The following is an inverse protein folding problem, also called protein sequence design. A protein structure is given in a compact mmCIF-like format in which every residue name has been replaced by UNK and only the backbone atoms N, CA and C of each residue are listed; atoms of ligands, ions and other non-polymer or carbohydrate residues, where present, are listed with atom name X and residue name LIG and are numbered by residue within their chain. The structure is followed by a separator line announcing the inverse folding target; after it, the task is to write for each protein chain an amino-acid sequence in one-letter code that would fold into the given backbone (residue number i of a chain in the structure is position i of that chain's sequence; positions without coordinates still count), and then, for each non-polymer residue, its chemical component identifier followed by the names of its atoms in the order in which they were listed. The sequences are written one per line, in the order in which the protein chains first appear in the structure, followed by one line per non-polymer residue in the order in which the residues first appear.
data_IF_766928722318
#
_entry.id   IF_766928722318
#
_cell.length_a   1.000
_cell.length_b   1.000
_cell.length_c   1.000
_cell.angle_alpha   90.00
_cell.angle_beta   90.00
_cell.angle_gamma   90.00
#
_symmetry.space_group_name_H-M   'P 1'
#
loop_
_entity.id
_entity.type
_entity.pdbx_description
1 polymer ?
#
# COMPACT_ATOMS: atom_id res chain seq x y z
N UNK A 1 -13.31 -3.02 -9.82
CA UNK A 1 -13.87 -1.91 -9.76
C UNK A 1 -15.02 -2.26 -8.25
N UNK A 2 -14.90 -0.47 -7.37
CA UNK A 2 -16.02 -1.04 -6.32
C UNK A 2 -17.22 -0.79 -7.32
N UNK A 3 -18.72 -0.25 -6.23
CA UNK A 3 -19.83 -0.42 -7.14
C UNK A 3 -19.90 0.56 -7.42
N UNK A 4 -19.46 2.41 -7.10
CA UNK A 4 -19.27 3.63 -7.83
C UNK A 4 -18.66 3.57 -8.70
N UNK A 5 -17.84 2.54 -9.30
CA UNK A 5 -16.87 2.55 -10.60
C UNK A 5 -15.93 2.99 -10.45
N UNK A 6 -15.49 2.96 -9.47
CA UNK A 6 -14.14 3.74 -9.00
C UNK A 6 -12.54 2.58 -8.85
N UNK A 7 -11.58 2.30 -9.22
CA UNK A 7 -10.79 1.50 -9.56
C UNK A 7 -10.63 0.68 -8.13
N UNK A 8 -10.19 -0.25 -8.01
CA UNK A 8 -9.87 -1.39 -6.95
C UNK A 8 -7.92 -1.65 -7.16
N UNK A 9 -7.54 -1.86 -6.27
CA UNK A 9 -5.94 -1.85 -6.44
C UNK A 9 -5.74 -2.66 -5.11
N UNK A 10 -4.89 -3.48 -4.75
CA UNK A 10 -3.80 -3.60 -4.14
C UNK A 10 -2.59 -4.65 -4.56
N UNK A 11 -1.51 -3.50 -4.13
CA UNK A 11 0.48 -4.05 -4.42
C UNK A 11 0.70 -4.41 -2.92
N UNK A 12 1.08 -5.50 -3.38
CA UNK A 12 1.74 -6.64 -2.58
C UNK A 12 3.11 -6.64 -1.96
N UNK A 13 4.36 -6.09 -1.17
CA UNK A 13 5.49 -6.15 -1.05
C UNK A 13 5.80 -7.57 0.14
N UNK A 14 6.22 -8.54 -0.28
CA UNK A 14 6.82 -9.61 0.24
C UNK A 14 7.91 -10.20 0.24
N UNK A 15 8.96 -10.66 0.76
CA UNK A 15 10.13 -11.52 0.57
C UNK A 15 9.85 -12.65 -0.47
N UNK A 16 11.69 -12.65 -0.90
CA UNK A 16 11.48 -14.45 -1.60
C UNK A 16 10.95 -15.06 -1.67
N UNK A 17 10.44 -15.30 0.21
CA UNK A 17 9.90 -16.73 0.92
C UNK A 17 8.55 -16.45 1.13
N UNK A 18 8.17 -15.61 0.68
CA UNK A 18 6.13 -15.01 0.54
C UNK A 18 5.87 -14.51 2.03
N UNK A 19 7.29 -14.08 3.12
CA UNK A 19 7.02 -13.17 4.34
C UNK A 19 6.18 -11.65 3.90
N UNK A 20 5.18 -11.43 4.11
CA UNK A 20 4.83 -9.63 4.03
C UNK A 20 5.01 -8.92 4.87
N UNK A 21 5.70 -8.08 3.61
CA UNK A 21 6.35 -6.81 4.45
C UNK A 21 5.78 -5.68 4.30
N UNK A 22 4.61 -5.69 3.17
CA UNK A 22 4.02 -4.43 3.77
C UNK A 22 2.60 -4.28 2.38
N UNK A 23 1.55 -3.59 2.55
CA UNK A 23 0.71 -3.57 1.05
C UNK A 23 -0.14 -2.28 0.90
N UNK A 24 0.34 -1.81 -0.15
CA UNK A 24 -1.14 -1.10 -0.49
C UNK A 24 -2.18 -1.18 -1.73
N UNK A 25 -3.31 -1.09 -0.48
CA UNK A 25 -4.72 -0.51 -1.49
C UNK A 25 -5.32 0.18 -0.78
N UNK A 26 -6.66 0.18 -1.33
CA UNK A 26 -7.92 0.89 -1.40
C UNK A 26 -9.09 -0.03 -0.62
N UNK A 27 -9.71 0.32 0.42
CA UNK A 27 -11.31 -0.38 0.90
C UNK A 27 -11.90 0.56 1.91
N UNK A 28 -12.59 0.52 1.59
CA UNK A 28 -14.04 1.36 2.82
C UNK A 28 -14.03 0.81 3.87
N UNK A 29 -12.19 0.83 4.77
CA UNK A 29 -12.24 0.87 6.19
C UNK A 29 -11.08 2.12 6.53
N UNK A 30 -11.03 2.12 7.61
CA UNK A 30 -10.02 2.99 8.13
C UNK A 30 -10.53 4.63 7.57
N UNK A 31 -11.97 5.12 8.03
CA UNK A 31 -12.53 6.43 7.54
C UNK A 31 -12.37 7.80 8.04
N UNK A 32 -11.16 7.21 9.33
CA UNK A 32 -10.17 8.20 10.19
C UNK A 32 -8.93 8.61 9.32
N UNK A 33 -8.82 7.90 8.39
CA UNK A 33 -7.33 8.02 7.83
C UNK A 33 -7.35 9.42 6.93
N UNK A 34 -6.36 10.21 7.01
CA UNK A 34 -6.09 11.31 5.60
C UNK A 34 -6.22 11.06 4.92
N UNK A 35 -5.67 9.62 4.03
CA UNK A 35 -6.02 9.44 2.83
C UNK A 35 -6.84 8.67 2.45
N UNK A 36 -8.31 8.54 3.25
CA UNK A 36 -8.78 7.47 3.06
C UNK A 36 -9.79 7.45 1.42
N UNK A 37 -10.03 6.39 0.79
CA UNK A 37 -9.57 4.93 1.22
C UNK A 37 -8.61 4.43 0.82
N UNK A 38 -7.63 4.93 0.61
CA UNK A 38 -5.99 4.76 0.86
C UNK A 38 -5.48 4.54 1.95
N UNK A 39 -4.35 3.60 1.85
CA UNK A 39 -3.64 3.30 2.89
C UNK A 39 -2.49 2.31 3.05
N UNK A 40 -1.38 2.33 3.70
CA UNK A 40 -0.56 1.38 3.57
C UNK A 40 -0.47 0.52 4.93
N UNK A 41 -0.50 -1.04 4.93
CA UNK A 41 -0.31 -1.78 5.89
C UNK A 41 0.97 -1.59 5.59
N UNK A 42 1.74 -1.86 6.80
CA UNK A 42 3.12 -2.21 7.88
C UNK A 42 2.86 -3.61 8.02
N UNK A 43 3.52 -4.21 7.48
CA UNK A 43 2.79 -5.67 8.16
C UNK A 43 3.97 -5.66 9.38
N UNK A 44 5.64 -4.93 9.25
CA UNK A 44 6.89 -5.13 10.22
C UNK A 44 6.61 -4.82 11.31
N UNK A 45 5.67 -3.53 11.19
CA UNK A 45 5.08 -2.85 12.62
C UNK A 45 3.94 -2.98 13.14
N UNK A 46 2.82 -4.47 12.37
CA UNK A 46 1.28 -4.32 12.43
C UNK A 46 0.40 -2.80 12.44
N UNK A 47 1.07 -2.05 11.48
CA UNK A 47 -0.09 -0.98 11.79
C UNK A 47 -0.60 -0.44 10.00
N UNK A 48 -1.35 0.19 10.26
CA UNK A 48 -2.14 0.77 8.92
C UNK A 48 -1.64 2.25 9.09
N UNK A 49 -0.77 2.75 7.91
CA UNK A 49 -0.23 4.28 8.05
C UNK A 49 -1.24 5.29 6.32
N UNK A 50 -1.14 6.03 6.95
CA UNK A 50 -1.98 7.26 5.77
C UNK A 50 -0.42 6.95 4.64
N UNK A 51 -1.52 6.76 3.13
CA UNK A 51 -0.61 6.96 2.03
C UNK A 51 -1.17 7.71 1.08
N UNK A 52 -0.63 8.22 0.00
CA UNK A 52 -1.74 8.32 -1.30
C UNK A 52 -0.67 7.55 -2.48
N UNK A 53 -0.38 7.09 -2.51
CA UNK A 53 0.93 5.61 -3.22
C UNK A 53 -0.56 4.77 -3.72
N UNK A 54 -0.77 5.00 -5.26
CA UNK A 54 -2.00 4.15 -5.69
C UNK A 54 -1.57 3.81 -7.38
N UNK A 55 -0.89 3.79 -7.68
CA UNK A 55 -0.35 2.53 -9.02
C UNK A 55 1.10 2.36 -8.58
N UNK A 56 1.35 1.25 -9.84
CA UNK A 56 3.08 0.40 -9.78
C UNK A 56 4.04 1.15 -9.70
N UNK A 57 3.70 2.41 -10.66
CA UNK A 57 5.44 3.54 -10.78
C UNK A 57 5.12 4.02 -9.64
N UNK A 58 4.26 4.10 -8.72
CA UNK A 58 4.95 4.58 -7.41
C UNK A 58 5.21 3.75 -6.29
N UNK A 59 4.62 2.77 -6.39
CA UNK A 59 5.28 1.74 -5.77
C UNK A 59 6.21 1.56 -6.25
N UNK A 60 6.94 1.17 -7.45
CA UNK A 60 8.31 1.35 -7.73
C UNK A 60 9.15 2.18 -7.50
N UNK A 61 9.15 3.40 -7.89
CA UNK A 61 9.68 4.32 -6.91
C UNK A 61 10.19 4.67 -5.69
N UNK A 62 9.00 3.99 -5.19
CA UNK A 62 8.73 3.84 -3.35
C UNK A 62 10.03 3.00 -2.70
N UNK A 63 9.69 1.73 -3.88
CA UNK A 63 10.43 0.46 -3.26
C UNK A 63 11.98 0.67 -3.38
N UNK A 64 12.73 1.52 -5.00
CA UNK A 64 13.67 1.88 -5.27
C UNK A 64 14.24 2.94 -4.32
N UNK A 65 13.99 3.85 -4.19
CA UNK A 65 13.96 4.96 -2.94
C UNK A 65 14.45 4.13 -1.14
N UNK A 66 14.01 3.36 -0.89
CA UNK A 66 13.86 2.65 0.38
C UNK A 66 14.44 1.24 0.45
N UNK A 67 14.76 0.68 -0.96
CA UNK A 67 16.52 -0.15 -1.17
C UNK A 67 17.12 -0.09 -1.83
N UNK A 68 17.43 1.32 -1.98
CA UNK A 68 18.60 1.42 -3.01
C UNK A 68 19.78 2.25 -1.96
N UNK A 69 19.49 1.61 -0.22
CA UNK A 69 20.79 2.01 0.67
C UNK A 69 21.42 0.54 0.49
N UNK A 70 22.91 0.49 -0.39
CA UNK A 70 23.41 -0.05 -0.53
C UNK A 70 24.81 0.65 -1.11
#
# INVERSE_FOLDING_TARGET
MFEDGSRKYAYHWQTKDAEPVGRWDNAPHWTDSETFPHHFHNMLRGTVEDSTIRNLESVLEYLKKHLSKE
#
